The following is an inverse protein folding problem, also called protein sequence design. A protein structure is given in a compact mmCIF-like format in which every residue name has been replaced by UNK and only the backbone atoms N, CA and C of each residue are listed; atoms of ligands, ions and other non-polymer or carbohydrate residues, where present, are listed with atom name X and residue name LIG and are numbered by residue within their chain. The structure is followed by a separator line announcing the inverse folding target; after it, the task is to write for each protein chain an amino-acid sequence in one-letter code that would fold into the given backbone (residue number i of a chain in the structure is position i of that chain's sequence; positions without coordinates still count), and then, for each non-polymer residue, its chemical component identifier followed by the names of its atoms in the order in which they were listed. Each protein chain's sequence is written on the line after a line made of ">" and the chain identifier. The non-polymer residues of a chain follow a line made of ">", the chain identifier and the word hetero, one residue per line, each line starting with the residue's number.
data_IF_843930871818
#
_entry.id   IF_843930871818
#
_cell.length_a   1.000
_cell.length_b   1.000
_cell.length_c   1.000
_cell.angle_alpha   90.00
_cell.angle_beta   90.00
_cell.angle_gamma   90.00
#
_symmetry.space_group_name_H-M   'P 1'
#
loop_
_entity.id
_entity.type
_entity.pdbx_description
1 polymer ?
#
# COMPACT_ATOMS: atom_id res chain seq x y z
N UNK A 1 -13.90 -14.56 7.60
CA UNK A 1 -15.09 -14.40 6.35
C UNK A 1 -14.76 -15.58 5.47
N UNK A 2 -15.24 -16.60 4.56
CA UNK A 2 -14.64 -17.36 3.54
C UNK A 2 -15.78 -17.34 2.63
N UNK A 3 -15.01 -16.20 1.58
CA UNK A 3 -15.71 -15.92 0.53
C UNK A 3 -15.95 -17.23 -0.80
N UNK A 4 -14.53 -18.00 -0.39
CA UNK A 4 -14.85 -19.78 -1.48
C UNK A 4 -15.41 -20.48 -1.06
N UNK A 5 -16.62 -20.41 0.14
CA UNK A 5 -17.41 -21.34 0.33
C UNK A 5 -16.49 -22.71 0.62
N UNK A 6 -15.22 -22.53 0.92
CA UNK A 6 -14.01 -24.07 1.42
C UNK A 6 -14.47 -24.14 2.72
N UNK A 7 -14.34 -25.53 3.50
CA UNK A 7 -13.56 -25.60 4.85
C UNK A 7 -12.16 -25.38 4.47
N UNK A 8 -11.54 -25.17 6.21
CA UNK A 8 -9.99 -25.50 6.47
C UNK A 8 -9.54 -26.23 5.78
N UNK A 9 -10.07 -27.46 6.28
CA UNK A 9 -8.99 -28.93 5.36
C UNK A 9 -9.48 -28.98 4.05
N UNK A 10 -10.20 -28.47 3.41
CA UNK A 10 -10.30 -28.17 1.71
C UNK A 10 -9.08 -27.13 0.97
N UNK A 11 -9.28 -26.09 2.13
CA UNK A 11 -7.94 -25.23 1.78
C UNK A 11 -6.53 -25.64 2.36
N UNK A 12 -6.16 -26.58 3.52
CA UNK A 12 -5.30 -26.95 3.45
C UNK A 12 -4.96 -28.44 2.27
N UNK A 13 -5.53 -29.14 2.43
CA UNK A 13 -5.40 -29.97 1.25
C UNK A 13 -4.99 -29.37 -0.09
N UNK A 14 -5.40 -28.11 -0.68
CA UNK A 14 -4.94 -27.41 -2.09
C UNK A 14 -3.85 -26.37 -1.70
N UNK A 15 -3.05 -26.41 -0.68
CA UNK A 15 -2.29 -25.41 -0.22
C UNK A 15 -2.56 -24.11 -0.17
N UNK A 16 -3.85 -23.40 0.18
CA UNK A 16 -4.17 -22.49 -0.24
C UNK A 16 -4.54 -21.89 1.36
N UNK A 17 -4.73 -21.97 2.62
CA UNK A 17 -5.08 -21.66 3.84
C UNK A 17 -4.17 -20.49 4.03
N UNK A 18 -3.00 -20.15 3.40
CA UNK A 18 -2.09 -19.33 4.20
C UNK A 18 -2.93 -17.76 3.54
N UNK A 19 -2.82 -18.40 2.25
CA UNK A 19 -3.32 -17.48 0.54
C UNK A 19 -4.69 -16.92 1.26
N UNK A 20 -5.51 -17.55 1.64
CA UNK A 20 -6.93 -17.32 1.66
C UNK A 20 -7.02 -16.62 2.81
N UNK A 21 -6.42 -17.18 4.65
CA UNK A 21 -6.21 -15.99 5.58
C UNK A 21 -6.17 -14.74 5.13
N UNK A 22 -4.36 -14.69 4.61
CA UNK A 22 -4.02 -13.24 4.15
C UNK A 22 -5.18 -12.61 3.24
N UNK A 23 -5.71 -12.63 2.77
CA UNK A 23 -6.69 -12.28 2.03
C UNK A 23 -7.93 -11.50 2.50
N UNK A 24 -8.48 -12.27 3.41
CA UNK A 24 -9.22 -11.95 4.43
C UNK A 24 -8.98 -11.20 5.26
N UNK A 25 -7.82 -10.95 5.57
CA UNK A 25 -7.61 -10.06 6.58
C UNK A 25 -7.07 -8.52 6.23
N UNK A 26 -6.93 -8.69 4.57
CA UNK A 26 -6.71 -7.31 3.83
C UNK A 26 -7.80 -6.13 4.34
N UNK A 27 -9.17 -5.99 4.62
CA UNK A 27 -9.84 -5.19 5.16
C UNK A 27 -9.30 -4.48 6.51
N UNK A 28 -9.08 -5.48 6.78
CA UNK A 28 -9.38 -4.89 8.23
C UNK A 28 -7.81 -4.39 8.46
N UNK A 29 -6.40 -4.88 7.71
CA UNK A 29 -5.43 -4.61 7.76
C UNK A 29 -5.17 -3.14 7.25
N UNK A 30 -6.35 -2.77 6.38
CA UNK A 30 -6.23 -1.43 5.44
C UNK A 30 -6.67 -0.08 6.40
N UNK A 31 -8.41 -0.67 7.27
CA UNK A 31 -8.30 0.07 8.44
C UNK A 31 -7.24 0.22 9.31
N UNK A 32 -6.93 -0.58 10.00
CA UNK A 32 -5.70 -0.19 10.81
C UNK A 32 -4.65 1.06 10.28
N UNK A 33 -4.61 0.65 8.82
CA UNK A 33 -3.87 1.51 8.67
C UNK A 33 -3.82 2.85 8.49
N UNK A 34 -5.27 2.96 8.04
CA UNK A 34 -6.13 4.29 7.86
C UNK A 34 -5.69 4.82 9.21
N UNK A 35 -6.61 4.31 10.20
CA UNK A 35 -5.83 4.87 11.74
C UNK A 35 -4.53 5.22 12.29
N UNK A 36 -3.60 4.33 12.09
CA UNK A 36 -2.40 4.85 12.40
C UNK A 36 -1.91 5.90 11.15
N UNK A 37 -2.54 5.90 10.23
CA UNK A 37 -1.70 7.79 9.34
C UNK A 37 -2.61 8.64 9.65
N UNK A 38 -4.09 8.81 10.33
CA UNK A 38 -4.42 9.99 11.29
C UNK A 38 -3.93 9.84 12.11
N UNK A 39 -3.81 8.74 13.41
CA UNK A 39 -2.29 9.34 14.55
C UNK A 39 -1.33 9.82 14.58
N UNK A 40 -0.51 9.64 13.08
CA UNK A 40 0.27 9.48 12.71
C UNK A 40 0.43 11.02 11.95
N UNK A 41 -0.78 12.11 11.05
CA UNK A 41 -1.07 12.67 10.47
C UNK A 41 0.55 14.06 10.64
N UNK A 42 0.45 14.52 11.97
CA UNK A 42 1.18 15.73 12.37
C UNK A 42 2.97 14.99 11.88
N UNK A 43 2.93 13.97 12.59
CA UNK A 43 4.79 13.78 12.09
C UNK A 43 4.88 13.23 11.08
N UNK A 44 3.77 12.88 9.91
CA UNK A 44 4.51 12.55 8.17
C UNK A 44 4.34 13.76 8.17
N UNK A 45 3.66 14.73 8.36
CA UNK A 45 3.27 16.31 7.61
C UNK A 45 4.49 17.56 8.17
N UNK A 46 4.99 17.08 9.29
CA UNK A 46 6.70 17.93 9.70
C UNK A 46 7.58 17.21 8.74
N UNK A 47 7.11 16.28 8.46
CA UNK A 47 8.95 15.58 7.90
C UNK A 47 8.51 15.47 6.42
N UNK A 48 7.19 15.25 6.03
CA UNK A 48 7.51 15.61 4.74
C UNK A 48 6.82 16.87 4.04
N UNK A 49 6.38 17.62 4.25
CA UNK A 49 6.48 19.32 3.68
C UNK A 49 7.36 19.84 3.66
N UNK A 50 8.90 20.20 4.24
CA UNK A 50 9.69 20.63 3.81
C UNK A 50 10.68 19.82 3.09
N UNK A 51 10.36 18.41 2.85
CA UNK A 51 10.80 17.52 1.40
C UNK A 51 10.27 18.43 0.31
N UNK A 52 8.62 18.85 0.17
CA UNK A 52 7.79 18.77 -0.62
C UNK A 52 8.02 20.12 -1.00
N UNK A 53 8.24 21.16 -0.10
CA UNK A 53 8.53 22.74 -0.29
C UNK A 53 10.09 23.04 -1.38
N UNK A 54 11.15 21.73 -1.25
CA UNK A 54 11.72 22.09 -2.36
C UNK A 54 12.27 21.66 -3.68
N UNK A 55 12.08 23.10 -4.69
CA UNK A 55 12.21 22.70 -5.98
C UNK A 55 12.44 21.61 -6.88
N UNK A 56 13.39 21.32 -6.37
CA UNK A 56 14.63 19.92 -6.94
C UNK A 56 14.13 18.58 -6.75
N UNK A 57 13.24 18.36 -5.50
CA UNK A 57 12.41 17.12 -5.25
C UNK A 57 12.47 16.27 -6.23
N UNK A 58 13.02 14.98 -5.96
CA UNK A 58 12.85 13.86 -7.15
C UNK A 58 11.92 12.73 -5.91
N UNK A 59 10.98 12.05 -6.22
CA UNK A 59 10.26 11.02 -5.55
C UNK A 59 10.44 9.72 -6.43
N UNK A 60 11.34 9.10 -5.74
CA UNK A 60 11.56 7.42 -6.44
C UNK A 60 10.49 6.24 -5.41
N UNK A 61 9.59 5.93 -6.04
CA UNK A 61 9.01 4.45 -5.35
C UNK A 61 9.81 2.84 -6.18
N UNK A 62 10.47 2.58 -4.54
CA UNK A 62 10.99 1.38 -5.51
C UNK A 62 10.13 0.62 -4.54
N UNK A 63 10.55 -1.23 -5.15
CA UNK A 63 9.89 -2.25 -4.51
C UNK A 63 10.13 -3.51 -5.51
N UNK A 64 9.57 -4.85 -4.61
CA UNK A 64 9.63 -6.05 -5.58
C UNK A 64 8.15 -6.69 -5.81
N UNK A 65 8.26 -7.17 -6.88
CA UNK A 65 7.16 -8.18 -6.98
C UNK A 65 5.87 -6.99 -6.90
N UNK A 66 4.63 -7.38 -6.02
CA UNK A 66 3.38 -6.62 -6.11
C UNK A 66 3.54 -4.77 -5.27
N UNK A 67 4.52 -4.92 -4.68
CA UNK A 67 5.05 -4.00 -4.09
C UNK A 67 5.88 -2.92 -5.38
N UNK A 68 6.42 -3.45 -6.05
CA UNK A 68 6.81 -2.30 -7.48
C UNK A 68 5.42 -2.08 -8.23
N UNK A 69 4.56 -2.91 -8.45
CA UNK A 69 3.16 -2.61 -9.34
C UNK A 69 2.30 -1.09 -8.59
N UNK A 70 2.62 -1.12 -7.27
CA UNK A 70 1.76 0.05 -6.84
C UNK A 70 3.10 0.74 -6.70
N UNK A 71 4.08 0.87 -6.83
CA UNK A 71 4.74 2.32 -7.44
C UNK A 71 4.23 2.83 -8.36
N UNK A 72 4.62 1.82 -9.94
CA UNK A 72 4.21 1.87 -11.33
C UNK A 72 2.42 2.33 -11.54
N UNK A 73 1.79 1.94 -10.57
CA UNK A 73 0.69 2.66 -10.73
C UNK A 73 0.47 4.49 -9.65
N UNK A 74 0.90 4.70 -9.10
CA UNK A 74 0.64 5.61 -8.33
C UNK A 74 1.59 6.87 -8.71
N UNK A 75 2.76 6.58 -8.85
CA UNK A 75 3.85 7.60 -9.89
C UNK A 75 3.24 8.28 -10.91
N UNK A 76 2.74 7.69 -12.22
CA UNK A 76 2.41 8.53 -13.03
C UNK A 76 1.20 9.42 -12.33
N UNK A 77 -0.11 8.95 -11.78
CA UNK A 77 -1.24 9.26 -11.04
C UNK A 77 -0.62 11.43 -10.51
N UNK A 78 0.49 10.44 -9.51
CA UNK A 78 0.84 11.56 -8.21
C UNK A 78 2.01 12.81 -9.74
N UNK A 79 2.32 12.10 -10.39
CA UNK A 79 3.53 13.44 -10.95
C UNK A 79 2.16 13.90 -11.87
N UNK A 80 1.39 13.67 -12.64
CA UNK A 80 0.29 14.25 -13.37
C UNK A 80 -0.85 15.53 -12.13
N UNK A 81 -1.25 14.77 -11.46
CA UNK A 81 -1.53 15.92 -10.21
C UNK A 81 -0.89 16.61 -9.60
N UNK A 82 0.81 16.67 -9.64
CA UNK A 82 1.53 17.82 -8.73
C UNK A 82 2.63 18.37 -9.67
N UNK A 83 2.62 17.62 -10.85
CA UNK A 83 4.00 18.42 -11.43
C UNK A 83 5.12 18.14 -11.39
N UNK A 84 5.36 17.26 -10.15
CA UNK A 84 6.55 16.75 -9.29
C UNK A 84 7.18 15.75 -10.03
N UNK A 85 8.65 15.44 -10.27
CA UNK A 85 9.05 14.58 -10.92
C UNK A 85 9.13 13.24 -9.77
N UNK A 86 8.45 12.72 -10.13
CA UNK A 86 7.69 11.30 -9.58
C UNK A 86 8.48 10.31 -10.48
N UNK A 87 9.12 9.81 -10.19
CA UNK A 87 9.28 7.99 -10.85
C UNK A 87 8.87 6.47 -10.33
N UNK A 88 8.93 5.58 -10.73
CA UNK A 88 8.85 4.18 -9.95
C UNK A 88 10.10 3.55 -10.39
#
# INVERSE_FOLDING_TARGET
>A
MNPWKLSEEELQARGAEHTAREMCQQPDAWEETTVLLEQQAAAITAFVKPLLAKPELRIIFTGAGTSAYAGDIIAPYLREKTGRDILS
#
